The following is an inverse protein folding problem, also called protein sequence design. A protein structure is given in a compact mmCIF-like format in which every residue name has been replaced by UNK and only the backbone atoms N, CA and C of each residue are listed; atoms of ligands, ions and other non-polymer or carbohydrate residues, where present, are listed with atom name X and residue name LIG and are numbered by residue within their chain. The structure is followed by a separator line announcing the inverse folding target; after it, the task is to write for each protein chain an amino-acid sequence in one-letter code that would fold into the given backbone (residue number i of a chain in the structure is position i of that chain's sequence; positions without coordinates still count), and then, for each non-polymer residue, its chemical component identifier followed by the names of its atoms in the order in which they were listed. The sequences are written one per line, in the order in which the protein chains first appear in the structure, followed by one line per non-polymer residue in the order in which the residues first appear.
data_IF_221147098500
#
_entry.id   IF_221147098500
#
_cell.length_a   1.000
_cell.length_b   1.000
_cell.length_c   1.000
_cell.angle_alpha   90.00
_cell.angle_beta   90.00
_cell.angle_gamma   90.00
#
_symmetry.space_group_name_H-M   'P 1'
#
loop_
_entity.id
_entity.type
_entity.pdbx_description
1 polymer ?
#
# COMPACT_ATOMS: atom_id res chain seq x y z
N UNK A 1 -14.47 5.22 -3.14
CA UNK A 1 -13.18 4.48 -3.73
C UNK A 1 -12.47 5.77 -4.45
N UNK A 2 -11.28 6.49 -4.74
CA UNK A 2 -10.78 7.48 -4.80
C UNK A 2 -9.71 7.15 -6.03
N UNK A 3 -10.59 8.08 -7.20
CA UNK A 3 -9.99 7.96 -8.71
C UNK A 3 -9.59 9.39 -8.75
N UNK A 4 -7.82 9.01 -9.44
CA UNK A 4 -7.08 10.46 -10.01
C UNK A 4 -7.17 10.33 -11.79
N UNK A 5 -7.53 11.18 -12.20
CA UNK A 5 -7.60 11.34 -13.53
C UNK A 5 -7.13 12.90 -14.16
N UNK A 6 -5.89 12.40 -14.60
CA UNK A 6 -5.03 13.23 -15.20
C UNK A 6 -5.23 13.95 -16.70
N UNK A 7 -4.85 14.83 -16.98
CA UNK A 7 -4.72 15.25 -18.67
C UNK A 7 -6.68 15.42 -18.91
N UNK A 8 -7.02 15.91 -18.15
CA UNK A 8 -8.34 16.60 -18.59
C UNK A 8 -8.91 18.31 -18.90
N UNK A 9 -9.53 18.86 -19.52
CA UNK A 9 -10.14 20.12 -19.75
C UNK A 9 -11.46 20.11 -18.63
N UNK A 10 -12.03 21.24 -18.39
CA UNK A 10 -13.14 21.37 -17.48
C UNK A 10 -13.90 20.78 -18.09
N UNK A 11 -14.42 20.48 -19.04
CA UNK A 11 -15.59 20.08 -20.06
C UNK A 11 -15.60 18.69 -20.05
N UNK A 12 -14.41 17.86 -20.37
CA UNK A 12 -13.81 16.62 -19.62
C UNK A 12 -14.22 15.96 -18.66
N UNK A 13 -13.34 16.77 -17.67
CA UNK A 13 -13.76 16.59 -16.13
C UNK A 13 -15.14 16.73 -15.49
N UNK A 14 -15.92 17.42 -15.78
CA UNK A 14 -17.59 17.09 -15.70
C UNK A 14 -18.08 16.36 -16.43
N UNK A 15 -17.78 15.97 -17.43
CA UNK A 15 -18.42 14.69 -18.53
C UNK A 15 -18.13 13.86 -17.49
N UNK A 16 -17.02 13.47 -17.29
CA UNK A 16 -16.12 12.40 -16.60
C UNK A 16 -17.11 11.96 -15.00
N UNK A 17 -17.00 13.47 -14.30
CA UNK A 17 -18.01 13.32 -13.10
C UNK A 17 -19.61 12.85 -13.34
N UNK A 18 -19.93 13.07 -14.71
CA UNK A 18 -21.43 12.80 -14.42
C UNK A 18 -21.66 11.26 -15.05
N UNK A 19 -20.58 10.99 -15.85
CA UNK A 19 -20.67 9.49 -16.12
C UNK A 19 -20.16 8.61 -15.21
N UNK A 20 -19.45 9.31 -14.11
CA UNK A 20 -19.21 8.66 -12.94
C UNK A 20 -20.31 8.47 -11.60
N UNK A 21 -21.14 9.35 -11.76
CA UNK A 21 -22.26 9.65 -11.09
C UNK A 21 -23.17 8.38 -11.43
N UNK A 22 -23.57 8.50 -12.79
CA UNK A 22 -24.68 7.72 -13.31
C UNK A 22 -23.63 5.79 -13.20
N UNK A 23 -22.77 5.41 -13.29
CA UNK A 23 -22.49 4.65 -13.29
C UNK A 23 -22.48 3.74 -11.77
N UNK A 24 -21.37 4.69 -11.27
CA UNK A 24 -22.27 4.37 -9.71
C UNK A 24 -23.12 4.51 -8.62
N UNK A 25 -23.91 4.82 -9.13
CA UNK A 25 -25.27 5.34 -8.60
C UNK A 25 -25.45 3.64 -8.58
N UNK A 26 -25.76 2.49 -9.75
CA UNK A 26 -26.40 1.21 -9.98
C UNK A 26 -24.99 0.61 -8.92
N UNK A 27 -24.07 0.74 -9.40
CA UNK A 27 -22.94 -0.15 -9.11
C UNK A 27 -22.97 -0.31 -7.50
N UNK A 28 -22.86 0.88 -6.86
CA UNK A 28 -23.29 1.31 -5.56
C UNK A 28 -24.41 1.38 -4.13
N UNK A 29 -25.51 0.11 -5.18
CA UNK A 29 -26.34 -0.02 -4.28
C UNK A 29 -26.12 -1.65 -3.81
N UNK A 30 -26.66 -1.19 -2.64
CA UNK A 30 -26.54 -2.44 -1.65
C UNK A 30 -27.19 -3.73 -1.81
N UNK A 31 -26.41 -4.77 -1.89
CA UNK A 31 -27.21 -5.74 -2.37
C UNK A 31 -27.39 -6.05 -1.16
N UNK A 32 -28.70 -7.21 -1.46
CA UNK A 32 -29.45 -7.98 0.01
C UNK A 32 -29.09 -8.54 1.08
N UNK A 33 -28.97 -8.05 2.24
CA UNK A 33 -28.25 -8.27 3.39
C UNK A 33 -26.45 -7.67 3.88
N UNK A 34 -26.52 -6.27 2.77
CA UNK A 34 -25.90 -5.51 2.92
C UNK A 34 -26.19 -3.99 3.78
N UNK A 35 -25.66 -3.87 4.88
CA UNK A 35 -26.32 -2.59 5.65
C UNK A 35 -25.37 -1.45 5.07
N UNK A 36 -25.77 -0.59 5.39
CA UNK A 36 -24.81 1.10 5.26
C UNK A 36 -24.40 1.33 6.63
N UNK A 37 -22.82 1.87 5.83
CA UNK A 37 -22.19 2.22 7.46
C UNK A 37 -22.78 3.23 8.03
N UNK A 38 -23.07 2.92 9.77
CA UNK A 38 -23.33 3.95 10.42
C UNK A 38 -22.19 5.02 10.56
N UNK A 39 -22.64 6.29 10.02
CA UNK A 39 -21.67 7.20 10.47
C UNK A 39 -21.10 7.58 11.43
N UNK A 40 -21.13 7.13 13.43
CA UNK A 40 -20.96 7.52 13.79
C UNK A 40 -19.82 6.22 14.37
N UNK A 41 -20.16 4.97 13.66
CA UNK A 41 -19.30 3.62 13.70
C UNK A 41 -18.12 4.50 12.66
N UNK A 42 -17.99 4.69 11.47
CA UNK A 42 -17.22 5.83 10.72
C UNK A 42 -16.40 6.31 11.45
N UNK A 43 -17.38 6.77 12.12
CA UNK A 43 -15.92 8.55 13.29
C UNK A 43 -15.60 7.54 13.89
N UNK A 44 -15.73 6.31 14.62
CA UNK A 44 -14.99 6.12 15.75
C UNK A 44 -13.76 5.30 15.05
N UNK A 45 -13.95 4.14 14.29
CA UNK A 45 -13.15 3.94 13.25
C UNK A 45 -12.17 4.76 12.44
N UNK A 46 -12.37 6.27 12.18
CA UNK A 46 -11.75 6.81 11.17
C UNK A 46 -10.46 8.00 12.72
N UNK A 47 -11.22 8.21 13.49
CA UNK A 47 -10.38 8.55 14.98
C UNK A 47 -9.28 7.39 15.25
N UNK A 48 -9.89 5.79 15.80
CA UNK A 48 -8.76 5.19 15.87
C UNK A 48 -7.52 5.47 14.83
N UNK A 49 -7.57 4.83 13.37
CA UNK A 49 -7.06 4.97 12.66
C UNK A 49 -5.93 6.56 12.81
N UNK A 50 -6.53 7.66 12.93
CA UNK A 50 -5.59 8.58 13.08
C UNK A 50 -4.66 8.84 14.47
N UNK A 51 -5.49 8.07 15.33
CA UNK A 51 -4.75 7.76 16.56
C UNK A 51 -3.65 6.96 16.21
N UNK A 52 -3.53 5.87 15.56
CA UNK A 52 -2.96 5.24 14.80
C UNK A 52 -1.56 5.27 14.02
N UNK A 53 -1.82 6.31 13.63
CA UNK A 53 -0.42 7.44 12.67
C UNK A 53 -1.54 7.65 11.38
N UNK A 54 -2.75 6.87 10.84
CA UNK A 54 -3.26 6.82 9.65
C UNK A 54 -3.61 8.61 9.73
N UNK A 55 -2.83 9.43 8.99
CA UNK A 55 -3.74 11.19 8.96
C UNK A 55 -4.40 11.04 7.44
N UNK A 56 -5.29 11.70 7.37
CA UNK A 56 -6.25 11.69 6.45
C UNK A 56 -5.40 12.84 5.35
N UNK A 57 -5.17 12.00 3.90
CA UNK A 57 -4.92 13.27 2.75
C UNK A 57 -5.43 13.87 2.43
N UNK A 58 -6.59 14.46 3.05
CA UNK A 58 -7.60 15.07 1.86
C UNK A 58 -7.73 16.12 3.39
N UNK A 59 -7.42 17.27 3.76
CA UNK A 59 -8.12 18.08 5.06
C UNK A 59 -9.51 18.60 4.83
N UNK A 60 -10.30 18.69 3.71
CA UNK A 60 -11.46 19.20 3.30
C UNK A 60 -12.45 17.84 3.55
N UNK A 61 -12.01 16.75 4.22
CA UNK A 61 -12.64 15.57 3.85
C UNK A 61 -12.68 15.34 5.71
N UNK A 62 -13.73 16.02 6.53
CA UNK A 62 -13.55 15.33 7.63
C UNK A 62 -14.86 14.79 8.50
N UNK A 63 -15.29 13.71 7.74
CA UNK A 63 -16.26 12.99 8.05
C UNK A 63 -16.76 12.22 6.62
N UNK A 64 -18.30 11.49 7.17
CA UNK A 64 -18.23 10.58 6.17
C UNK A 64 -19.31 11.74 5.09
N UNK A 65 -18.67 11.28 3.82
CA UNK A 65 -19.80 11.84 3.01
C UNK A 65 -20.99 10.85 2.14
N UNK A 66 -21.85 11.41 2.06
CA UNK A 66 -22.75 10.98 1.53
C UNK A 66 -23.09 10.42 0.14
N UNK A 67 -23.45 8.60 -0.19
CA UNK A 67 -22.86 8.23 -1.42
C UNK A 67 -23.15 9.00 -3.15
N UNK A 68 -22.40 9.27 -3.72
CA UNK A 68 -21.83 9.98 -4.65
C UNK A 68 -20.68 10.10 -5.16
N UNK A 69 -20.58 11.56 -6.36
CA UNK A 69 -18.70 11.65 -6.58
C UNK A 69 -18.71 12.70 -6.60
N UNK A 70 -17.69 12.76 -5.23
CA UNK A 70 -17.17 14.39 -4.90
C UNK A 70 -16.05 14.91 -5.43
N UNK A 71 -15.55 15.69 -6.02
CA UNK A 71 -14.74 16.44 -6.69
C UNK A 71 -14.19 16.55 -5.43
N UNK A 72 -12.41 16.42 -5.27
CA UNK A 72 -11.62 16.96 -4.71
C UNK A 72 -10.03 18.12 -4.99
N UNK A 73 -9.43 18.79 -4.76
CA UNK A 73 -8.44 19.13 -4.97
C UNK A 73 -6.74 18.10 -5.17
N UNK A 74 -6.30 17.95 -6.05
CA UNK A 74 -5.43 16.51 -5.71
C UNK A 74 -4.57 17.18 -5.06
N UNK A 75 -3.50 17.10 -4.14
CA UNK A 75 -2.29 16.93 -3.44
C UNK A 75 -1.39 15.69 -3.28
N UNK A 76 -0.11 16.09 -3.99
CA UNK A 76 0.32 14.86 -4.18
C UNK A 76 1.21 14.42 -2.59
N UNK A 77 1.11 13.62 -2.45
CA UNK A 77 2.16 13.45 -1.20
C UNK A 77 3.66 13.32 -1.58
N UNK A 78 4.12 14.55 -1.78
CA UNK A 78 5.84 14.26 -2.12
C UNK A 78 6.92 13.83 -1.47
N UNK A 79 6.75 13.80 0.20
CA UNK A 79 7.42 13.59 1.02
C UNK A 79 7.45 11.99 0.95
N UNK A 80 6.18 11.42 0.66
CA UNK A 80 6.16 9.97 0.79
C UNK A 80 6.80 9.40 -0.40
N UNK A 81 6.85 9.68 -1.67
CA UNK A 81 7.17 8.97 -3.01
C UNK A 81 8.28 10.01 -3.30
N UNK A 82 9.19 10.45 -2.61
CA UNK A 82 10.33 10.75 -3.03
C UNK A 82 10.69 12.26 -3.41
N UNK A 83 9.85 13.06 -3.57
CA UNK A 83 9.96 14.09 -3.84
C UNK A 83 8.80 14.92 -4.89
N UNK A 84 8.91 15.92 -5.38
CA UNK A 84 8.16 16.24 -6.47
C UNK A 84 8.97 15.84 -7.80
N UNK A 85 10.24 16.56 -7.91
CA UNK A 85 10.90 15.39 -9.51
C UNK A 85 10.87 13.85 -9.42
N UNK A 86 10.28 13.61 -8.62
CA UNK A 86 9.91 11.77 -8.55
C UNK A 86 8.33 10.66 -8.22
N UNK A 87 7.50 12.18 -8.39
CA UNK A 87 6.41 12.32 -8.74
C UNK A 87 5.44 11.44 -9.48
N UNK A 88 5.85 11.83 -10.69
CA UNK A 88 5.40 11.22 -12.13
C UNK A 88 6.10 9.82 -11.97
N UNK A 89 7.22 9.44 -11.94
CA UNK A 89 7.22 7.80 -11.68
C UNK A 89 6.33 6.86 -10.56
N UNK A 90 5.86 7.83 -9.79
CA UNK A 90 5.06 7.04 -8.82
C UNK A 90 3.87 7.51 -9.53
N UNK A 91 3.36 8.28 -10.09
CA UNK A 91 1.94 7.80 -10.66
C UNK A 91 1.53 6.93 -11.78
N UNK A 92 3.01 7.23 -12.68
CA UNK A 92 3.50 6.04 -14.02
C UNK A 92 3.34 5.02 -12.76
N UNK A 93 3.59 4.32 -11.72
CA UNK A 93 3.69 3.10 -10.83
C UNK A 93 2.11 2.58 -10.44
N UNK A 94 1.46 3.71 -10.46
CA UNK A 94 -0.09 3.80 -9.71
C UNK A 94 -0.54 3.59 -10.76
N UNK A 95 -0.59 4.22 -12.13
CA UNK A 95 -1.52 3.75 -13.16
C UNK A 95 -1.01 2.08 -13.41
N UNK A 96 0.16 1.55 -13.56
CA UNK A 96 0.31 0.72 -13.92
C UNK A 96 -0.17 -0.97 -13.02
N UNK A 97 -0.22 -0.40 -11.82
CA UNK A 97 -0.75 -1.18 -10.86
C UNK A 97 -1.98 -1.00 -11.00
N UNK A 98 -2.73 -0.28 -10.79
CA UNK A 98 -4.36 0.06 -11.25
C UNK A 98 -4.90 -0.56 -12.71
N UNK A 99 -3.92 -0.99 -13.22
CA UNK A 99 -4.29 -1.91 -14.94
C UNK A 99 -4.01 -3.17 -14.37
N UNK A 100 -3.18 -3.61 -13.84
CA UNK A 100 -2.48 -5.16 -13.41
C UNK A 100 -3.86 -5.71 -12.47
N UNK A 101 -3.99 -4.68 -12.01
CA UNK A 101 -5.30 -5.58 -10.24
C UNK A 101 -6.55 -5.28 -11.06
N UNK A 102 -7.08 -3.98 -11.79
CA UNK A 102 -8.30 -4.47 -12.66
C UNK A 102 -8.27 -5.26 -13.42
N UNK A 103 -7.36 -6.20 -14.12
CA UNK A 103 -7.95 -7.29 -15.30
C UNK A 103 -7.58 -8.11 -14.56
N UNK A 104 -6.82 -8.52 -13.68
CA UNK A 104 -6.86 -9.45 -12.54
C UNK A 104 -8.31 -9.73 -11.44
N UNK A 105 -8.75 -8.43 -11.12
CA UNK A 105 -10.37 -8.64 -10.50
C UNK A 105 -11.06 -8.73 -11.79
N UNK A 106 -11.26 -8.49 -12.25
CA UNK A 106 -12.21 -9.15 -13.73
C UNK A 106 -12.24 -10.44 -13.77
N UNK A 107 -11.07 -11.27 -13.39
CA UNK A 107 -11.52 -12.56 -13.57
C UNK A 107 -11.96 -13.16 -12.10
N UNK A 108 -12.49 -12.56 -11.29
CA UNK A 108 -13.10 -13.59 -10.55
C UNK A 108 -12.28 -14.17 -9.43
N UNK A 109 -11.17 -13.37 -9.16
CA UNK A 109 -10.49 -14.27 -8.28
C UNK A 109 -10.72 -14.56 -6.46
N UNK A 110 -10.37 -15.63 -6.11
CA UNK A 110 -10.01 -15.99 -4.65
C UNK A 110 -9.66 -15.06 -4.04
N UNK A 111 -10.17 -15.11 -2.41
CA UNK A 111 -9.22 -14.61 -1.20
C UNK A 111 -7.50 -15.02 -1.66
N UNK A 112 -7.41 -16.43 -1.99
CA UNK A 112 -6.06 -16.72 -1.61
C UNK A 112 -5.84 -16.06 -2.76
N UNK A 113 -5.90 -16.31 -4.44
CA UNK A 113 -5.63 -16.22 -4.86
C UNK A 113 -4.81 -14.08 -5.19
N UNK A 114 -5.89 -13.50 -4.73
CA UNK A 114 -5.31 -12.12 -4.42
C UNK A 114 -3.89 -12.28 -3.31
N UNK A 115 -3.97 -12.89 -2.22
CA UNK A 115 -3.03 -12.93 -1.08
C UNK A 115 -1.81 -13.67 -1.76
N UNK A 116 -1.56 -14.48 -3.33
CA UNK A 116 -0.90 -14.84 -3.59
C UNK A 116 -0.34 -14.28 -4.47
N UNK A 117 -0.85 -12.75 -5.47
CA UNK A 117 -0.15 -11.77 -6.05
C UNK A 117 -0.01 -10.58 -5.06
N UNK A 118 -0.21 -10.45 -4.32
CA UNK A 118 -0.19 -9.85 -3.16
C UNK A 118 1.34 -10.38 -2.72
N UNK A 119 1.75 -11.50 -2.25
CA UNK A 119 3.03 -11.96 -2.03
C UNK A 119 3.96 -11.88 -3.23
N UNK A 120 3.38 -12.21 -4.57
CA UNK A 120 4.26 -12.00 -5.20
C UNK A 120 4.63 -10.70 -5.65
N UNK A 121 4.10 -9.23 -5.71
CA UNK A 121 3.94 -8.43 -6.20
C UNK A 121 5.17 -8.00 -4.63
N UNK A 122 4.96 -8.21 -3.75
CA UNK A 122 5.84 -7.68 -2.74
C UNK A 122 7.43 -8.19 -2.56
N UNK A 123 7.36 -9.89 -3.54
CA UNK A 123 8.64 -10.45 -4.04
C UNK A 123 9.29 -9.50 -5.18
N UNK A 124 8.45 -9.23 -6.01
CA UNK A 124 8.99 -8.22 -6.98
C UNK A 124 9.74 -6.70 -6.96
N UNK A 125 8.66 -5.88 -6.00
CA UNK A 125 9.12 -4.74 -4.98
C UNK A 125 10.64 -5.09 -4.53
N UNK A 126 10.69 -6.46 -3.65
CA UNK A 126 12.11 -6.25 -2.76
C UNK A 126 12.98 -6.79 -3.90
N UNK A 127 12.80 -7.00 -5.11
CA UNK A 127 13.95 -7.26 -6.23
C UNK A 127 13.93 -6.02 -6.95
N UNK A 128 12.94 -5.30 -6.91
CA UNK A 128 13.56 -3.87 -7.67
C UNK A 128 14.16 -3.21 -6.48
N UNK A 129 14.03 -3.78 -5.47
CA UNK A 129 15.83 -2.95 -4.68
C UNK A 129 17.15 -3.28 -5.48
N UNK A 130 17.17 -4.60 -5.08
CA UNK A 130 18.34 -5.24 -5.79
C UNK A 130 18.47 -7.16 -5.86
N UNK A 131 19.79 -7.07 -5.87
CA UNK A 131 19.75 -8.95 -6.09
C UNK A 131 20.39 -9.53 -4.71
N UNK A 132 20.59 -7.96 -3.86
CA UNK A 132 21.39 -8.65 -2.64
C UNK A 132 20.30 -9.73 -1.68
N UNK A 133 20.20 -10.60 -1.26
CA UNK A 133 19.37 -11.48 -0.52
C UNK A 133 19.33 -10.58 1.25
N UNK A 134 19.89 -10.12 1.27
CA UNK A 134 20.22 -9.17 2.56
C UNK A 134 19.10 -8.28 2.49
N UNK A 135 19.38 -7.47 1.85
CA UNK A 135 18.50 -6.45 1.52
C UNK A 135 17.38 -6.74 1.30
N UNK A 136 16.49 -7.77 0.43
CA UNK A 136 15.12 -8.21 0.51
C UNK A 136 14.90 -8.47 1.51
N UNK A 137 16.12 -9.59 2.74
CA UNK A 137 15.31 -9.90 3.80
C UNK A 137 14.75 -9.15 4.99
N UNK A 138 15.70 -7.69 4.91
CA UNK A 138 15.30 -6.46 5.77
C UNK A 138 14.38 -6.06 5.17
N UNK A 139 13.98 -5.81 4.03
CA UNK A 139 12.89 -5.50 3.74
C UNK A 139 11.54 -5.78 3.94
N UNK A 140 11.63 -7.42 3.87
CA UNK A 140 10.42 -8.02 4.34
C UNK A 140 10.39 -8.11 6.00
N UNK A 141 11.39 -8.31 6.57
CA UNK A 141 11.32 -8.02 8.11
C UNK A 141 10.67 -6.45 8.43
N UNK A 142 11.01 -5.17 8.42
CA UNK A 142 11.16 -3.81 8.17
C UNK A 142 9.34 -4.20 8.17
N UNK A 143 8.96 -4.33 6.85
CA UNK A 143 7.76 -4.66 6.66
C UNK A 143 6.72 -5.19 8.08
N UNK A 144 7.20 -6.35 8.26
CA UNK A 144 6.70 -7.54 9.23
C UNK A 144 6.21 -6.57 10.57
N UNK A 145 7.54 -5.96 10.64
CA UNK A 145 7.20 -4.98 11.83
C UNK A 145 6.29 -3.62 11.76
N UNK A 146 6.45 -3.35 10.83
CA UNK A 146 5.72 -1.93 10.77
C UNK A 146 4.23 -2.31 10.85
N UNK A 147 3.83 -3.76 10.30
CA UNK A 147 2.86 -3.72 9.94
C UNK A 147 1.65 -4.60 11.52
N UNK A 148 2.88 -5.17 12.38
CA UNK A 148 2.64 -5.48 13.47
C UNK A 148 2.22 -4.36 14.19
N UNK A 149 3.00 -3.48 14.30
CA UNK A 149 2.38 -1.61 15.27
C UNK A 149 1.39 -1.15 14.15
N UNK A 150 0.50 -1.11 13.25
CA UNK A 150 -0.35 -0.63 12.62
C UNK A 150 -1.54 -1.57 12.65
N UNK A 151 -1.58 -2.55 12.85
CA UNK A 151 -2.54 -4.01 13.27
C UNK A 151 -2.77 -3.67 14.52
N UNK A 152 -2.20 -3.36 15.60
CA UNK A 152 -2.71 -3.45 17.01
C UNK A 152 -3.36 -2.04 16.99
N UNK A 153 -2.82 -1.07 16.56
CA UNK A 153 -3.49 0.28 16.23
C UNK A 153 -4.88 0.09 15.60
N UNK A 154 -4.90 -0.90 14.94
CA UNK A 154 -6.16 -1.20 14.30
C UNK A 154 -7.72 -2.18 15.16
N UNK A 155 -6.68 -2.13 16.11
CA UNK A 155 -7.58 -2.91 17.07
C UNK A 155 -7.21 -4.83 17.55
N UNK A 156 -5.87 -5.21 17.28
CA UNK A 156 -5.67 -6.18 17.12
C UNK A 156 -4.95 -6.33 18.45
N UNK A 157 -4.65 -7.91 18.84
CA UNK A 157 -4.15 -8.16 20.04
C UNK A 157 -2.63 -8.67 19.58
N UNK A 158 -1.54 -8.33 20.34
CA UNK A 158 -0.24 -8.60 20.35
C UNK A 158 -0.16 -10.13 20.31
N UNK A 159 -1.61 -10.92 21.06
CA UNK A 159 -1.66 -12.44 21.35
C UNK A 159 -2.02 -12.78 19.87
N UNK A 160 -3.05 -12.14 19.03
CA UNK A 160 -3.61 -12.90 17.96
C UNK A 160 -2.62 -12.47 16.83
N UNK A 161 -1.72 -11.81 16.79
CA UNK A 161 -0.65 -11.37 15.79
C UNK A 161 0.18 -12.32 16.18
N UNK A 162 0.61 -12.90 17.29
CA UNK A 162 1.49 -13.95 17.65
C UNK A 162 1.15 -15.54 16.73
N UNK A 163 -0.22 -15.36 17.27
CA UNK A 163 -0.96 -16.59 16.66
C UNK A 163 -1.01 -16.57 14.91
N UNK A 164 -1.11 -15.55 14.33
CA UNK A 164 -1.29 -15.23 13.03
C UNK A 164 0.46 -15.61 12.52
N UNK A 165 1.62 -14.78 13.12
CA UNK A 165 2.48 -15.22 12.77
C UNK A 165 3.40 -16.78 12.85
N UNK A 166 2.74 -17.71 13.77
CA UNK A 166 2.72 -18.93 14.14
C UNK A 166 2.13 -19.45 12.94
N UNK A 167 1.04 -19.70 12.67
CA UNK A 167 0.19 -20.00 11.72
C UNK A 167 0.79 -19.67 10.14
N UNK A 168 1.37 -18.45 10.04
CA UNK A 168 2.07 -18.10 8.61
C UNK A 168 3.52 -18.68 8.38
N UNK A 169 3.60 -19.91 9.02
CA UNK A 169 4.48 -20.91 8.59
C UNK A 169 4.93 -21.25 6.97
N UNK A 170 5.63 -21.04 6.20
CA UNK A 170 5.65 -20.96 4.81
C UNK A 170 5.88 -22.95 4.00
N UNK A 171 5.37 -22.64 3.28
CA UNK A 171 5.52 -24.52 3.14
C UNK A 171 6.14 -24.82 1.72
N UNK A 172 6.51 -25.65 0.85
CA UNK A 172 7.43 -25.87 0.12
C UNK A 172 6.55 -25.26 -1.40
N UNK A 173 5.37 -25.70 -1.30
CA UNK A 173 4.42 -25.19 -2.30
C UNK A 173 4.20 -23.87 -2.75
N UNK A 174 4.14 -22.99 -1.14
CA UNK A 174 4.14 -21.73 -0.90
C UNK A 174 4.97 -21.17 -1.69
N UNK A 175 6.50 -21.29 -1.19
CA UNK A 175 7.99 -21.23 -1.82
C UNK A 175 8.12 -21.49 -3.24
N UNK A 176 7.80 -22.13 -4.12
CA UNK A 176 7.63 -22.28 -5.10
C UNK A 176 6.64 -21.54 -6.15
N UNK A 177 5.53 -21.14 -5.83
CA UNK A 177 4.78 -20.53 -5.87
C UNK A 177 5.31 -18.75 -5.66
N UNK A 178 5.84 -18.33 -4.67
CA UNK A 178 6.69 -17.18 -4.79
C UNK A 178 7.64 -16.87 -4.93
N UNK A 179 8.13 -18.12 -5.48
CA UNK A 179 10.38 -17.80 -5.91
C UNK A 179 10.35 -18.23 -7.61
N UNK A 180 9.33 -19.54 -7.90
CA UNK A 180 9.73 -20.04 -9.05
C UNK A 180 9.37 -19.69 -10.33
N UNK A 181 10.03 -20.06 -11.34
CA UNK A 181 9.31 -19.92 -12.90
C UNK A 181 9.73 -18.31 -13.46
N UNK A 182 9.30 -17.90 -14.37
CA UNK A 182 8.94 -16.35 -14.67
C UNK A 182 8.07 -15.63 -13.31
N UNK A 183 8.36 -15.83 -12.26
CA UNK A 183 8.00 -15.17 -11.26
C UNK A 183 6.97 -13.77 -11.44
N UNK A 184 7.40 -13.11 -12.37
CA UNK A 184 7.49 -11.60 -12.72
C UNK A 184 5.96 -11.83 -13.70
N UNK A 185 6.41 -12.20 -14.45
CA UNK A 185 4.79 -12.60 -15.38
C UNK A 185 3.88 -11.12 -15.78
N UNK A 186 3.10 -10.68 -15.29
CA UNK A 186 1.81 -10.09 -16.02
C UNK A 186 2.69 -8.92 -14.54
N UNK A 187 3.70 -8.61 -13.73
CA UNK A 187 4.15 -7.75 -12.82
C UNK A 187 5.17 -7.14 -13.41
N UNK A 188 5.71 -7.51 -14.98
CA UNK A 188 6.84 -7.70 -15.23
C UNK A 188 7.18 -5.30 -15.53
N UNK A 189 6.15 -4.85 -16.08
CA UNK A 189 5.95 -3.35 -16.04
C UNK A 189 6.07 -2.81 -14.76
N UNK A 190 5.48 -3.57 -13.65
CA UNK A 190 5.16 -2.56 -12.58
C UNK A 190 6.58 -3.29 -11.84
N UNK A 191 7.55 -4.46 -12.22
CA UNK A 191 8.34 -4.00 -11.21
C UNK A 191 9.55 -3.25 -12.10
N UNK A 192 9.73 -3.48 -13.10
CA UNK A 192 10.51 -2.94 -14.34
C UNK A 192 10.61 -1.13 -13.36
N UNK A 193 9.21 -0.48 -13.72
CA UNK A 193 9.32 0.47 -13.08
C UNK A 193 9.78 1.04 -11.67
N UNK A 194 9.40 -0.10 -10.87
CA UNK A 194 9.97 0.11 -9.93
C UNK A 194 11.24 0.42 -9.32
N UNK A 195 11.84 -0.74 -10.19
CA UNK A 195 13.69 -0.64 -10.26
C UNK A 195 14.12 0.95 -10.88
N UNK A 196 13.49 1.63 -11.99
CA UNK A 196 13.97 2.32 -12.17
C UNK A 196 13.88 3.42 -11.05
N UNK A 197 12.60 3.55 -10.09
CA UNK A 197 12.52 4.65 -9.44
C UNK A 197 13.22 4.39 -8.01
N UNK A 198 13.62 3.00 -8.28
CA UNK A 198 14.98 2.67 -7.03
C UNK A 198 16.07 3.31 -7.58
N UNK A 199 15.97 2.99 -8.40
CA UNK A 199 17.60 3.80 -8.95
C UNK A 199 17.88 5.15 -8.87
N UNK A 200 16.57 6.02 -9.32
CA UNK A 200 16.62 7.48 -9.08
C UNK A 200 16.59 7.83 -8.16
N UNK A 201 15.76 6.97 -7.03
CA UNK A 201 16.02 7.26 -5.32
C UNK A 201 17.51 7.55 -5.23
N UNK A 202 18.43 6.32 -5.41
CA UNK A 202 19.55 6.22 -4.90
C UNK A 202 20.65 7.32 -5.35
N UNK A 203 20.40 7.64 -6.34
CA UNK A 203 21.48 8.36 -7.35
C UNK A 203 21.47 9.83 -6.95
N UNK A 204 19.79 10.55 -6.59
CA UNK A 204 19.13 11.50 -6.57
C UNK A 204 18.72 11.91 -5.20
N UNK A 205 18.25 11.03 -4.60
CA UNK A 205 17.98 11.67 -2.78
C UNK A 205 18.81 10.91 -2.05
N UNK A 206 18.68 11.80 -0.79
CA UNK A 206 19.39 10.55 0.01
C UNK A 206 18.30 9.77 1.42
N UNK A 207 17.14 9.34 0.06
CA UNK A 207 16.36 8.22 1.35
C UNK A 207 16.62 7.42 0.68
N UNK A 208 16.37 5.82 1.47
CA UNK A 208 16.55 4.94 0.79
C UNK A 208 15.96 4.26 0.36
N UNK A 209 15.63 3.60 -1.33
CA UNK A 209 14.47 3.05 -1.88
C UNK A 209 13.44 2.57 -1.20
N UNK A 210 13.99 1.55 -0.26
CA UNK A 210 12.71 0.41 0.44
C UNK A 210 11.52 1.70 0.89
N UNK A 211 12.09 2.77 1.40
CA UNK A 211 11.05 3.71 2.03
C UNK A 211 9.57 4.30 0.89
N UNK A 212 10.06 4.52 -0.30
CA UNK A 212 8.93 4.67 -1.22
C UNK A 212 8.26 3.23 -1.79
N UNK A 213 9.15 2.10 -1.68
CA UNK A 213 8.59 0.72 -2.71
C UNK A 213 7.60 0.36 -1.52
N UNK A 214 8.29 0.48 -0.34
CA UNK A 214 6.85 -0.23 0.58
C UNK A 214 6.12 0.69 0.56
N UNK A 215 5.60 1.39 0.30
CA UNK A 215 4.67 2.64 -0.24
C UNK A 215 3.43 2.16 -1.31
N UNK A 216 4.28 2.04 -2.51
CA UNK A 216 3.63 1.05 -3.39
C UNK A 216 3.17 -0.35 -3.48
N UNK A 217 3.88 -1.19 -2.75
CA UNK A 217 3.35 -2.51 -2.28
C UNK A 217 1.88 -2.14 -1.73
N UNK A 218 1.62 -1.56 -0.46
CA UNK A 218 0.66 -1.05 0.18
C UNK A 218 -0.22 -0.68 -0.96
N UNK A 219 -0.52 0.45 -1.52
CA UNK A 219 -0.98 0.67 -2.56
C UNK A 219 -1.69 -0.31 -3.92
N UNK A 220 -0.62 -1.44 -3.75
CA UNK A 220 -1.44 -2.41 -4.25
C UNK A 220 -1.96 -3.31 -4.27
N UNK A 221 -1.67 -3.36 -2.55
CA UNK A 221 -2.44 -4.49 -1.53
C UNK A 221 -3.60 -3.95 -1.44
N UNK A 222 -3.85 -2.46 -0.80
CA UNK A 222 -5.21 -2.09 -1.05
C UNK A 222 -6.08 -2.01 -2.36
N UNK A 223 -5.69 -2.10 -3.69
CA UNK A 223 -6.19 -1.95 -4.94
C UNK A 223 -6.27 -3.37 -4.73
N UNK A 224 -6.13 -4.73 -4.01
CA UNK A 224 -6.39 -5.87 -4.20
C UNK A 224 -7.36 -6.19 -3.16
N UNK A 225 -7.96 -5.12 -2.59
CA UNK A 225 -8.57 -5.75 -1.08
C UNK A 225 -8.42 -6.03 0.08
N UNK A 226 -7.20 -6.20 -0.03
CA UNK A 226 -6.68 -6.62 1.26
C UNK A 226 -6.72 -6.20 2.37
N UNK A 227 -7.07 -6.44 3.71
CA UNK A 227 -6.37 -5.26 5.01
C UNK A 227 -5.29 -5.74 5.48
N UNK A 228 -4.71 -4.97 7.16
CA UNK A 228 -4.09 -4.80 7.22
C UNK A 228 -3.46 -5.51 8.07
N UNK A 229 -4.44 -6.92 8.68
CA UNK A 229 -3.91 -7.94 9.06
C UNK A 229 -3.30 -9.17 7.75
N UNK A 230 -4.24 -8.93 6.65
CA UNK A 230 -3.82 -9.93 5.28
C UNK A 230 -2.12 -9.39 4.92
N UNK A 231 -2.09 -7.88 5.31
CA UNK A 231 -0.75 -7.44 4.68
C UNK A 231 0.24 -7.90 5.78
N UNK A 232 0.17 -7.92 6.84
CA UNK A 232 0.82 -8.47 8.00
C UNK A 232 1.50 -10.06 7.82
N UNK A 233 0.07 -10.74 7.43
CA UNK A 233 0.29 -12.21 7.26
C UNK A 233 1.52 -12.13 6.05
N UNK A 234 1.20 -11.72 4.95
CA UNK A 234 1.91 -11.31 3.71
C UNK A 234 3.39 -10.97 4.08
N UNK A 235 3.76 -10.18 4.96
CA UNK A 235 5.10 -9.91 5.49
C UNK A 235 5.61 -11.21 6.54
N UNK A 236 4.93 -11.79 7.41
CA UNK A 236 5.05 -12.77 8.08
C UNK A 236 5.36 -13.86 7.31
N UNK A 237 4.62 -14.43 6.07
CA UNK A 237 5.34 -15.04 5.81
C UNK A 237 6.65 -15.32 4.91
N UNK A 238 6.91 -13.87 4.42
CA UNK A 238 7.71 -13.77 3.71
C UNK A 238 9.44 -13.18 4.24
N UNK A 239 9.40 -12.72 5.50
CA UNK A 239 10.41 -12.78 6.81
C UNK A 239 10.69 -14.40 6.99
N UNK A 240 9.89 -15.18 7.21
CA UNK A 240 9.67 -16.62 7.19
C UNK A 240 10.81 -17.17 6.71
N UNK A 241 10.07 -16.88 4.98
CA UNK A 241 10.80 -17.63 3.72
C UNK A 241 12.69 -16.97 3.50
N UNK A 242 12.62 -15.82 3.73
CA UNK A 242 13.45 -15.29 3.74
C UNK A 242 14.12 -14.23 5.28
N UNK A 243 14.78 -15.48 6.10
CA UNK A 243 15.11 -14.83 7.40
C UNK A 243 16.18 -13.46 7.10
N UNK A 244 16.05 -12.48 7.85
CA UNK A 244 16.85 -11.28 7.97
C UNK A 244 18.18 -12.02 8.86
N UNK A 245 19.05 -11.85 8.49
CA UNK A 245 20.40 -12.45 9.39
C UNK A 245 20.49 -11.64 10.77
N UNK A 246 20.28 -12.10 11.67
CA UNK A 246 20.51 -11.34 12.85
C UNK A 246 21.60 -9.93 12.94
N UNK A 247 21.54 -8.69 12.90
CA UNK A 247 22.70 -8.11 12.98
C UNK A 247 22.72 -8.11 14.39
N UNK A 248 24.15 -8.16 14.58
CA UNK A 248 24.99 -7.54 16.04
C UNK A 248 24.35 -6.62 16.74
N UNK A 249 24.05 -7.16 17.76
CA UNK A 249 23.45 -5.87 19.09
C UNK A 249 23.83 -4.37 18.62
N UNK A 250 23.15 -3.74 18.17
CA UNK A 250 23.95 -2.14 17.75
C UNK A 250 23.84 -1.24 16.40
N UNK A 251 23.35 -1.98 15.91
CA UNK A 251 22.73 -1.27 14.56
C UNK A 251 20.91 -1.24 14.31
N UNK A 252 20.52 -0.39 15.22
CA UNK A 252 19.61 0.32 14.88
C UNK A 252 19.35 1.41 13.48
N UNK A 253 18.23 0.77 12.68
CA UNK A 253 18.01 1.20 11.69
C UNK A 253 17.35 2.62 12.49
N UNK A 254 17.02 3.63 12.21
CA UNK A 254 16.58 4.76 13.09
C UNK A 254 14.70 4.09 13.00
N UNK A 255 14.09 4.49 13.96
CA UNK A 255 12.65 4.30 14.39
C UNK A 255 11.59 4.82 13.14
N UNK A 256 11.69 5.26 11.96
CA UNK A 256 10.93 5.82 11.31
C UNK A 256 10.98 5.85 10.43
N UNK A 257 9.91 5.22 10.23
CA UNK A 257 9.38 5.45 8.49
C UNK A 257 8.47 3.69 8.78
N UNK A 258 7.16 3.60 9.01
CA UNK A 258 5.96 2.97 8.00
C UNK A 258 5.37 3.79 7.26
N UNK A 259 4.72 2.95 6.14
CA UNK A 259 4.52 3.82 5.01
C UNK A 259 3.21 4.63 5.74
N UNK A 260 3.53 6.22 5.02
CA UNK A 260 3.02 7.21 5.68
C UNK A 260 3.20 8.04 7.30
N UNK A 261 4.80 7.90 7.56
CA UNK A 261 4.98 9.74 8.42
C UNK A 261 5.34 11.04 7.33
N UNK A 262 4.10 11.28 7.14
CA UNK A 262 3.94 12.53 6.52
C UNK A 262 3.93 13.91 8.06
N UNK A 263 5.28 13.33 8.56
CA UNK A 263 5.37 14.49 9.82
C UNK A 263 5.47 15.73 8.88
N UNK A 264 4.56 16.69 9.03
CA UNK A 264 4.44 18.44 8.95
C UNK A 264 5.30 18.70 10.12
N UNK A 265 7.38 18.78 9.79
CA UNK A 265 7.28 19.97 10.62
C UNK A 265 6.48 21.41 11.01
N UNK A 266 6.06 21.29 11.47
CA UNK A 266 5.40 22.75 12.22
C UNK A 266 6.50 23.62 12.57
N UNK A 267 7.33 24.69 11.64
CA UNK A 267 8.18 25.59 11.83
C UNK A 267 7.56 26.07 12.97
N UNK A 268 7.22 26.69 14.31
CA UNK A 268 7.19 27.16 15.12
C UNK A 268 8.35 28.11 15.38
N UNK A 269 7.98 29.69 14.80
CA UNK A 269 8.47 30.62 14.98
C UNK A 269 9.99 31.05 15.62
N UNK A 270 10.94 31.91 15.27
CA UNK A 270 10.99 33.28 15.63
C UNK A 270 12.20 33.98 14.59
N UNK A 271 12.09 35.46 14.26
CA UNK A 271 13.19 36.41 14.29
C UNK A 271 12.67 36.71 12.68
#
# INVERSE_FOLDING_TARGET
VRLRIGDLTDDQAASAERLLAERLAEAGRPREGETAMDPADYARTAAAMTTAGDQPSHQEVTGMLEPGVHRFAYHPEYERYGGRELMPESERLFELSSRLVLAFLRRGPSSGARALLALRATVCAARALGDDPAEQAAFYDHGLRAWRTWTVGYGYTEQQLDELYRAARPTDELRAKATGGDTTGPLAPWQAALTGLSDRIRRETPLHPAQVTVSHVHMLHNRLGLRAVEEYQTYARLARLFPARSAPEGASPSDHSGPAQSGAVLSTEEH
#
